data_IF_308728117721
#
_entry.id   IF_308728117721
#
_cell.length_a   1.000
_cell.length_b   1.000
_cell.length_c   1.000
_cell.angle_alpha   90.00
_cell.angle_beta   90.00
_cell.angle_gamma   90.00
#
_symmetry.space_group_name_H-M   'P 1'
#
loop_
_entity.id
_entity.type
_entity.pdbx_description
1 polymer ?
#
# COMPACT_ATOMS: atom_id res chain seq x y z
N UNK A 1 -6.74 -6.86 -17.52
CA UNK A 1 -6.93 -6.41 -16.23
C UNK A 1 -6.96 -7.50 -15.01
N UNK A 2 -5.95 -7.38 -13.76
CA UNK A 2 -6.13 -8.41 -13.09
C UNK A 2 -6.53 -7.70 -11.64
N UNK A 3 -7.58 -8.72 -10.83
CA UNK A 3 -7.40 -8.26 -9.22
C UNK A 3 -6.95 -9.11 -8.62
N UNK A 4 -5.74 -8.81 -7.97
CA UNK A 4 -5.22 -9.93 -7.07
C UNK A 4 -5.26 -9.80 -5.63
N UNK A 5 -6.12 -10.78 -4.85
CA UNK A 5 -6.58 -10.23 -3.37
C UNK A 5 -4.92 -10.91 -2.40
N UNK A 6 -4.32 -9.56 -2.25
CA UNK A 6 -2.95 -9.81 -1.31
C UNK A 6 -3.63 -10.02 0.35
N UNK A 7 -4.83 -9.51 0.85
CA UNK A 7 -5.12 -9.90 2.73
C UNK A 7 -6.52 -9.58 1.89
N UNK A 8 -7.29 -10.28 3.08
CA UNK A 8 -8.89 -10.05 3.49
C UNK A 8 -9.27 -10.31 4.73
N UNK A 9 -8.22 -10.68 5.57
CA UNK A 9 -8.21 -11.36 6.92
C UNK A 9 -9.28 -10.50 8.19
N UNK A 10 -9.31 -9.23 7.88
CA UNK A 10 -10.71 -8.30 8.33
C UNK A 10 -9.87 -7.66 9.30
N UNK A 11 -10.18 -7.14 10.67
CA UNK A 11 -9.58 -6.59 11.62
C UNK A 11 -7.87 -6.29 12.05
N UNK A 12 -7.67 -7.51 11.44
CA UNK A 12 -6.06 -7.49 11.93
C UNK A 12 -5.70 -8.49 10.43
N UNK A 13 -4.22 -8.24 10.52
CA UNK A 13 -3.32 -10.20 9.88
C UNK A 13 -3.55 -11.09 10.73
N UNK A 14 -3.93 -12.08 10.15
CA UNK A 14 -3.70 -13.79 10.61
C UNK A 14 -2.60 -14.68 9.72
N UNK A 15 -2.47 -15.55 10.89
CA UNK A 15 -1.06 -16.41 10.79
C UNK A 15 -1.83 -16.65 8.72
N UNK A 16 -2.86 -16.82 8.26
CA UNK A 16 -3.18 -16.98 7.26
C UNK A 16 -3.13 -16.19 6.13
N UNK A 17 -2.78 -15.06 6.36
CA UNK A 17 -2.72 -14.05 5.45
C UNK A 17 -2.78 -12.50 5.90
N UNK A 18 -2.24 -11.38 5.22
CA UNK A 18 -2.27 -9.92 5.66
C UNK A 18 -3.91 -9.66 5.92
N UNK A 19 -4.04 -8.41 6.07
CA UNK A 19 -5.37 -8.02 6.63
C UNK A 19 -5.95 -6.88 5.02
N UNK A 20 -6.30 -6.09 5.02
CA UNK A 20 -6.79 -5.99 3.70
C UNK A 20 -5.76 -5.17 3.02
N UNK A 21 -6.41 -5.48 1.31
CA UNK A 21 -5.42 -5.24 0.35
C UNK A 21 -5.43 -5.73 -0.90
N UNK A 22 -6.19 -4.77 -2.18
CA UNK A 22 -6.25 -5.54 -3.22
C UNK A 22 -5.44 -4.92 -4.16
N UNK A 23 -4.85 -5.99 -4.98
CA UNK A 23 -4.34 -4.98 -6.26
C UNK A 23 -4.81 -5.07 -7.82
N UNK A 24 -5.22 -4.00 -8.45
CA UNK A 24 -5.04 -4.36 -9.81
C UNK A 24 -4.38 -3.65 -10.97
N UNK A 25 -4.14 -4.74 -11.15
CA UNK A 25 -3.51 -4.30 -12.68
C UNK A 25 -3.77 -4.59 -13.92
N UNK A 26 -2.77 -3.65 -14.61
CA UNK A 26 -3.35 -3.52 -16.20
C UNK A 26 -1.79 -3.28 -16.92
N UNK A 27 -2.07 -3.88 -18.13
CA UNK A 27 -0.55 -4.05 -18.73
C UNK A 27 -0.37 -2.44 -18.67
N UNK A 28 1.24 -2.28 -18.93
CA UNK A 28 1.91 -1.17 -19.04
C UNK A 28 1.76 0.08 -18.53
N UNK A 29 0.84 -0.13 -17.43
CA UNK A 29 0.33 0.84 -16.43
C UNK A 29 0.64 0.75 -14.94
N UNK A 30 1.18 1.83 -14.11
CA UNK A 30 0.89 1.69 -12.80
C UNK A 30 -0.47 0.37 -12.06
N UNK A 31 0.12 -0.32 -11.24
CA UNK A 31 -0.55 -1.01 -10.52
C UNK A 31 -2.14 0.24 -9.60
N UNK A 32 -2.97 -0.32 -9.20
CA UNK A 32 -3.77 0.24 -7.99
C UNK A 32 -3.90 -0.48 -7.34
N UNK A 33 -3.23 -0.21 -5.75
CA UNK A 33 -3.00 -0.88 -4.63
C UNK A 33 -4.26 -0.18 -3.68
N UNK A 34 -5.64 -0.90 -3.55
CA UNK A 34 -6.59 -0.75 -2.88
C UNK A 34 -6.39 -0.99 -1.67
N UNK A 35 -6.35 -0.55 -0.57
CA UNK A 35 -5.92 -0.53 0.72
C UNK A 35 -4.48 -1.29 0.98
N UNK A 36 -3.76 -0.66 1.73
CA UNK A 36 -3.07 -1.39 3.00
C UNK A 36 -2.74 -1.79 3.87
N UNK A 37 -3.25 -3.09 4.41
CA UNK A 37 -3.21 -3.12 5.86
C UNK A 37 -2.34 -4.20 6.40
N UNK A 38 -1.72 -4.36 7.78
CA UNK A 38 -0.74 -4.89 7.93
C UNK A 38 -0.58 -6.61 7.51
N UNK A 39 0.50 -6.61 6.91
CA UNK A 39 0.83 -7.71 6.34
C UNK A 39 1.07 -7.82 4.85
N UNK A 40 0.35 -6.57 4.36
CA UNK A 40 0.00 -6.53 2.96
C UNK A 40 1.56 -6.31 2.36
N UNK A 41 2.36 -5.23 2.63
CA UNK A 41 3.50 -4.77 1.61
C UNK A 41 4.16 -5.88 1.27
N UNK A 42 4.62 -7.29 2.64
CA UNK A 42 5.17 -8.12 2.70
C UNK A 42 4.64 -9.23 1.29
N UNK A 43 3.24 -8.96 1.04
CA UNK A 43 2.69 -10.02 0.47
C UNK A 43 2.63 -9.46 -0.70
N UNK A 44 2.69 -8.28 -0.93
CA UNK A 44 2.72 -7.42 -2.54
C UNK A 44 4.03 -7.59 -3.25
N UNK A 45 5.28 -8.16 -2.32
CA UNK A 45 6.57 -8.12 -2.82
C UNK A 45 6.36 -9.15 -3.44
N UNK A 46 5.69 -10.15 -3.31
CA UNK A 46 5.85 -11.87 -3.82
C UNK A 46 5.05 -11.76 -5.24
N UNK A 47 4.30 -10.75 -5.83
CA UNK A 47 3.69 -10.49 -6.99
C UNK A 47 3.87 -9.39 -7.88
N UNK A 48 4.51 -7.96 -7.34
CA UNK A 48 4.62 -6.78 -7.78
C UNK A 48 5.43 -6.25 -7.10
N UNK A 49 6.12 -5.47 -8.23
CA UNK A 49 6.87 -4.36 -7.57
C UNK A 49 6.37 -3.32 -6.79
N UNK A 50 6.46 -2.69 -5.22
CA UNK A 50 5.64 -2.21 -4.50
C UNK A 50 5.81 -0.14 -5.04
N UNK A 51 7.06 -0.41 -5.26
CA UNK A 51 7.08 1.23 -5.99
C UNK A 51 5.99 1.58 -6.87
N UNK A 52 5.54 0.61 -7.60
CA UNK A 52 4.98 0.80 -9.17
C UNK A 52 3.50 0.80 -9.18
N UNK A 53 3.02 1.53 -8.02
CA UNK A 53 1.66 1.28 -7.95
C UNK A 53 1.20 2.40 -6.73
N UNK A 54 -0.16 3.33 -7.41
CA UNK A 54 -0.82 3.78 -6.62
C UNK A 54 -1.56 3.53 -5.63
N UNK A 55 -1.67 3.98 -4.81
CA UNK A 55 -2.61 4.07 -3.55
C UNK A 55 -3.88 4.30 -3.59
N UNK A 56 -5.17 3.71 -3.32
CA UNK A 56 -6.38 4.44 -2.89
C UNK A 56 -6.90 3.62 -1.72
N UNK A 57 -7.37 4.18 -0.91
CA UNK A 57 -7.91 4.01 0.53
C UNK A 57 -9.47 4.17 0.82
N UNK A 58 -10.13 3.12 1.07
CA UNK A 58 -11.48 3.12 1.30
C UNK A 58 -11.40 4.44 2.38
N UNK A 59 -10.83 3.92 3.59
CA UNK A 59 -11.18 4.44 5.05
C UNK A 59 -9.73 4.21 5.38
N UNK A 60 -9.77 5.04 6.58
CA UNK A 60 -8.21 4.60 7.82
C UNK A 60 -8.19 3.83 8.98
N UNK A 61 -8.96 3.06 8.99
CA UNK A 61 -8.71 2.54 9.95
C UNK A 61 -7.51 1.55 10.04
N UNK A 62 -7.19 1.07 11.14
CA UNK A 62 -5.79 0.48 10.86
C UNK A 62 -5.63 -0.71 10.14
N UNK A 63 -6.19 -1.85 10.06
CA UNK A 63 -6.70 -2.48 9.37
C UNK A 63 -6.67 -2.51 7.89
N UNK A 64 -6.96 -0.93 7.76
CA UNK A 64 -6.80 -0.75 5.84
C UNK A 64 -5.27 0.26 5.46
N UNK A 65 -4.68 0.72 6.46
CA UNK A 65 -3.46 1.53 6.13
C UNK A 65 -2.25 1.77 6.99
N UNK A 66 -1.89 0.65 7.99
CA UNK A 66 -1.23 0.24 9.07
C UNK A 66 0.05 -0.01 7.85
N UNK A 67 0.16 -0.27 6.81
CA UNK A 67 1.48 -0.69 6.13
C UNK A 67 2.09 0.36 5.69
N UNK A 68 1.33 1.60 5.41
CA UNK A 68 1.44 2.89 4.22
C UNK A 68 3.07 3.00 4.73
N UNK A 69 3.31 3.65 6.08
CA UNK A 69 4.80 3.83 6.65
C UNK A 69 5.33 2.65 6.09
N UNK A 70 5.43 1.51 6.10
CA UNK A 70 6.43 0.49 5.25
C UNK A 70 6.25 0.66 4.30
N UNK A 71 5.71 0.89 3.13
CA UNK A 71 5.52 1.96 2.35
C UNK A 71 6.44 2.83 1.70
N UNK A 72 6.60 3.61 2.31
CA UNK A 72 7.35 4.95 2.69
C UNK A 72 8.85 4.32 2.52
N UNK A 73 9.13 3.71 3.85
CA UNK A 73 10.44 2.92 3.83
C UNK A 73 10.56 2.33 2.43
N UNK A 74 10.00 1.15 1.99
CA UNK A 74 10.59 0.68 0.52
C UNK A 74 10.82 1.51 -0.37
N UNK A 75 9.95 2.30 -0.29
CA UNK A 75 10.19 3.51 -1.68
C UNK A 75 11.48 4.37 -1.53
N UNK A 76 12.16 4.79 0.04
CA UNK A 76 13.10 5.60 0.05
C UNK A 76 14.20 4.28 -0.31
N UNK A 77 14.37 3.75 0.52
CA UNK A 77 15.11 2.55 0.44
C UNK A 77 15.84 1.33 0.00
N UNK A 78 14.80 0.95 -0.61
CA UNK A 78 14.92 -0.56 -1.35
C UNK A 78 15.65 -0.20 -3.07
N UNK A 79 16.92 -0.72 -3.08
CA UNK A 79 17.41 -0.65 -4.35
C UNK A 79 16.95 -1.25 -5.64
N UNK A 80 15.60 -1.32 -5.70
CA UNK A 80 15.02 -1.64 -7.07
C UNK A 80 14.05 -0.59 -7.34
N UNK A 81 13.72 0.57 -5.79
CA UNK A 81 12.83 1.87 -6.38
C UNK A 81 13.46 2.57 -7.13
N UNK A 82 13.79 2.61 -7.79
CA UNK A 82 14.62 3.69 -8.98
C UNK A 82 13.36 5.12 -9.39
N UNK A 83 12.43 4.96 -8.64
CA UNK A 83 11.40 6.45 -8.47
C UNK A 83 11.70 7.54 -8.35
N UNK A 84 11.83 7.88 -10.02
CA UNK A 84 11.31 9.56 -9.91
C UNK A 84 10.26 9.20 -10.12
N UNK A 85 9.42 8.64 -10.22
CA UNK A 85 7.68 8.33 -10.64
C UNK A 85 6.88 9.03 -9.50
N UNK A 86 6.26 10.04 -9.49
CA UNK A 86 5.18 10.18 -8.37
C UNK A 86 4.03 9.48 -8.73
N UNK A 87 3.52 8.83 -7.44
CA UNK A 87 2.33 7.87 -7.87
C UNK A 87 0.90 8.54 -6.89
N UNK A 88 0.14 8.74 -7.02
CA UNK A 88 -1.33 9.11 -6.62
C UNK A 88 -1.70 8.55 -5.63
N UNK A 89 -1.84 8.99 -4.34
CA UNK A 89 -2.38 8.48 -3.19
C UNK A 89 -3.81 9.30 -2.63
N UNK A 90 -4.81 8.31 -3.13
CA UNK A 90 -6.33 8.31 -3.09
C UNK A 90 -6.77 7.83 -1.95
N UNK A 91 -7.52 8.82 -0.76
CA UNK A 91 -8.34 8.56 0.00
C UNK A 91 -9.28 9.48 0.84
N UNK A 92 -9.96 9.33 2.22
CA UNK A 92 -10.81 10.56 2.85
C UNK A 92 -9.45 11.62 3.17
N UNK A 93 -10.22 12.87 3.26
CA UNK A 93 -9.76 14.71 3.13
C UNK A 93 -8.62 14.46 3.87
N UNK A 94 -8.89 13.65 5.57
CA UNK A 94 -7.61 13.92 6.00
C UNK A 94 -6.47 12.83 5.82
N UNK A 95 -6.29 12.01 4.47
CA UNK A 95 -5.50 11.07 4.52
C UNK A 95 -3.95 11.62 4.33
N UNK A 96 -3.74 13.16 4.08
CA UNK A 96 -2.19 12.76 3.70
C UNK A 96 -1.73 13.17 5.03
N UNK A 97 -2.43 13.75 6.64
CA UNK A 97 -2.04 14.36 7.75
C UNK A 97 -1.97 13.36 8.44
N UNK A 98 -2.75 12.23 8.78
CA UNK A 98 -3.17 11.00 9.70
C UNK A 98 -1.75 9.99 9.19
N UNK A 99 -1.67 9.86 7.64
CA UNK A 99 -0.56 9.02 7.16
C UNK A 99 0.65 9.75 7.46
N UNK A 100 1.02 11.41 7.04
CA UNK A 100 2.52 11.92 7.42
C UNK A 100 2.46 11.20 8.86
N UNK A 101 1.64 11.63 10.04
CA UNK A 101 2.10 11.23 10.96
C UNK A 101 2.81 10.18 11.47
N UNK A 102 1.67 9.24 10.99
CA UNK A 102 2.34 7.93 10.95
C UNK A 102 3.35 7.55 10.00
N UNK A 103 3.84 8.36 9.22
CA UNK A 103 4.88 7.70 8.34
C UNK A 103 6.52 8.14 9.51
N UNK A 104 6.19 9.30 10.47
CA UNK A 104 6.91 9.97 11.12
C UNK A 104 8.06 11.20 10.09
N UNK A 105 7.23 10.97 8.81
CA UNK A 105 8.53 12.25 7.80
C UNK A 105 7.65 13.45 8.18
N UNK A 106 9.01 13.85 9.21
CA UNK A 106 8.58 15.61 9.63
C UNK A 106 8.58 16.08 7.98
N UNK A 107 7.85 17.16 7.54
CA UNK A 107 7.88 18.15 6.76
C UNK A 107 9.33 18.33 6.79
#
# INVERSE_FOLDING_TARGET
>A
MKLTILGCTGSLGGPDGPASGYLLTVDRMPALLMDIGPGVLAKMQTVHQPEDAHVAFSHLHPDHCLDFPSLMVWRRFSPSATTYRRHMCLGPRDTPVRLGRLSADTP
#
